data_IF_404857163990
#
_entry.id   IF_404857163990
#
_cell.length_a   1.000
_cell.length_b   1.000
_cell.length_c   1.000
_cell.angle_alpha   90.00
_cell.angle_beta   90.00
_cell.angle_gamma   90.00
#
_symmetry.space_group_name_H-M   'P 1'
#
loop_
_entity.id
_entity.type
_entity.pdbx_description
1 polymer ?
#
# COMPACT_ATOMS: atom_id res chain seq x y z
N UNK A 1 15.72 -19.66 14.15
CA UNK A 1 16.64 -18.69 13.08
C UNK A 1 16.11 -19.19 11.85
N UNK A 2 15.49 -20.08 11.37
CA UNK A 2 14.56 -20.35 10.21
C UNK A 2 13.17 -19.89 9.98
N UNK A 3 12.88 -20.00 11.21
CA UNK A 3 11.47 -19.18 10.72
C UNK A 3 11.29 -17.34 10.79
N UNK A 4 12.30 -16.74 11.15
CA UNK A 4 12.73 -15.49 10.60
C UNK A 4 13.46 -15.02 9.60
N UNK A 5 14.13 -16.14 9.18
CA UNK A 5 14.66 -16.25 7.37
C UNK A 5 13.51 -16.23 6.63
N UNK A 6 12.39 -17.30 6.89
CA UNK A 6 11.19 -16.98 5.65
C UNK A 6 10.65 -15.87 6.11
N UNK A 7 10.56 -15.29 6.80
CA UNK A 7 9.78 -13.78 6.66
C UNK A 7 10.74 -12.81 6.30
N UNK A 8 12.11 -12.72 6.41
CA UNK A 8 13.06 -11.70 5.65
C UNK A 8 12.57 -12.14 4.03
N UNK A 9 12.55 -13.30 3.65
CA UNK A 9 12.41 -13.97 2.34
C UNK A 9 11.25 -13.50 2.05
N UNK A 10 9.83 -14.02 2.78
CA UNK A 10 8.48 -12.85 2.54
C UNK A 10 8.66 -11.98 2.15
N UNK A 11 9.62 -10.99 2.80
CA UNK A 11 9.75 -9.45 2.47
C UNK A 11 10.43 -9.22 1.18
N UNK A 12 11.57 -9.97 1.09
CA UNK A 12 12.58 -9.47 -0.34
C UNK A 12 11.68 -9.94 -1.28
N UNK A 13 10.76 -11.08 -1.61
CA UNK A 13 10.17 -11.68 -2.89
C UNK A 13 8.84 -10.68 -3.07
N UNK A 14 7.88 -9.96 -1.66
CA UNK A 14 6.96 -9.78 -2.07
C UNK A 14 7.41 -8.35 -2.47
N UNK A 15 8.18 -7.62 -2.05
CA UNK A 15 9.10 -6.37 -2.50
C UNK A 15 9.16 -6.43 -3.96
N UNK A 16 10.07 -7.50 -4.20
CA UNK A 16 10.41 -7.95 -5.71
C UNK A 16 9.23 -7.93 -7.09
N UNK A 17 8.31 -8.71 -5.68
CA UNK A 17 7.01 -8.54 -6.85
C UNK A 17 6.46 -7.20 -6.78
N UNK A 18 6.41 -6.84 -5.82
CA UNK A 18 5.29 -5.40 -6.02
C UNK A 18 6.37 -4.38 -6.91
N UNK A 19 7.85 -4.15 -6.84
CA UNK A 19 8.52 -3.22 -8.17
C UNK A 19 8.12 -3.69 -9.27
N UNK A 20 8.16 -5.58 -9.55
CA UNK A 20 7.89 -5.70 -10.94
C UNK A 20 6.28 -5.61 -11.53
N UNK A 21 5.60 -5.35 -10.84
CA UNK A 21 4.01 -5.04 -10.79
C UNK A 21 3.78 -3.63 -11.28
N UNK A 22 4.57 -2.55 -10.43
CA UNK A 22 5.07 -1.05 -10.96
C UNK A 22 5.75 -1.23 -11.85
N UNK A 23 6.74 -1.52 -12.15
CA UNK A 23 7.07 -1.57 -13.73
C UNK A 23 6.25 -1.62 -14.28
N UNK A 24 5.46 -2.60 -14.77
CA UNK A 24 4.27 -2.93 -15.85
C UNK A 24 4.11 -1.99 -15.85
N UNK A 25 3.38 -1.45 -14.99
CA UNK A 25 2.26 -0.55 -15.03
C UNK A 25 2.93 0.64 -15.14
N UNK A 26 3.83 1.54 -14.81
CA UNK A 26 4.80 2.77 -15.30
C UNK A 26 5.31 2.96 -16.57
N UNK A 27 6.28 1.79 -17.25
CA UNK A 27 6.58 1.48 -18.61
C UNK A 27 5.39 1.36 -19.17
N UNK A 28 4.64 0.66 -19.15
CA UNK A 28 3.45 0.04 -19.95
C UNK A 28 2.35 0.83 -20.49
N UNK A 29 2.37 1.65 -19.43
CA UNK A 29 1.10 2.63 -19.55
C UNK A 29 1.75 3.69 -20.09
N UNK A 30 2.94 4.46 -19.81
CA UNK A 30 3.55 5.83 -19.88
C UNK A 30 3.01 6.23 -21.57
N UNK A 31 4.00 5.44 -22.64
CA UNK A 31 3.63 6.02 -23.69
C UNK A 31 2.57 5.58 -24.30
N UNK A 32 1.44 5.02 -23.69
CA UNK A 32 -0.23 4.67 -24.12
C UNK A 32 -0.68 6.20 -23.77
N UNK A 33 -0.47 6.61 -22.42
CA UNK A 33 -1.24 7.83 -21.79
C UNK A 33 -0.26 8.85 -22.46
N UNK A 34 1.04 9.13 -23.10
CA UNK A 34 1.41 10.37 -24.04
C UNK A 34 1.22 10.40 -25.14
N UNK A 35 0.68 9.33 -25.95
CA UNK A 35 -0.03 9.42 -27.67
C UNK A 35 -1.07 9.99 -27.81
N UNK A 36 -2.05 9.78 -26.67
CA UNK A 36 -3.36 10.10 -26.66
C UNK A 36 -3.66 12.20 -26.95
N UNK A 37 -4.18 12.30 -28.15
CA UNK A 37 -4.38 13.79 -27.77
C UNK A 37 -5.04 14.40 -27.14
N UNK A 38 -5.55 14.06 -25.75
CA UNK A 38 -6.93 14.45 -25.09
C UNK A 38 -6.25 14.53 -23.44
N UNK A 39 -6.30 15.66 -22.60
CA UNK A 39 -6.06 15.61 -21.48
C UNK A 39 -5.74 14.31 -20.32
N UNK A 40 -5.15 13.56 -20.51
CA UNK A 40 -5.01 12.24 -19.51
C UNK A 40 -4.25 12.35 -18.44
N UNK A 41 -4.56 14.19 -17.73
CA UNK A 41 -3.06 14.68 -16.88
C UNK A 41 -3.13 14.13 -15.75
N UNK A 42 -4.29 13.82 -15.28
CA UNK A 42 -4.95 13.57 -14.17
C UNK A 42 -3.98 11.85 -14.06
N UNK A 43 -3.97 10.92 -14.95
CA UNK A 43 -3.21 9.63 -15.30
C UNK A 43 -1.77 9.58 -15.29
N UNK A 44 -1.60 10.57 -15.94
CA UNK A 44 -0.23 10.86 -16.02
C UNK A 44 0.64 11.53 -14.85
N UNK A 45 -0.22 12.01 -14.24
CA UNK A 45 0.66 12.97 -12.67
C UNK A 45 0.68 11.54 -11.99
N UNK A 46 -0.17 11.00 -12.08
CA UNK A 46 -0.19 9.41 -10.74
C UNK A 46 0.50 8.59 -11.46
N UNK A 47 0.72 8.05 -13.12
CA UNK A 47 1.84 7.15 -13.02
C UNK A 47 3.00 7.96 -13.29
N UNK A 48 3.46 9.21 -12.97
CA UNK A 48 4.39 9.57 -12.30
C UNK A 48 4.80 9.85 -10.98
N UNK A 49 3.85 9.88 -9.97
CA UNK A 49 3.89 9.68 -8.47
C UNK A 49 4.12 8.02 -8.31
N UNK A 50 3.25 7.12 -9.31
CA UNK A 50 3.76 5.25 -9.15
C UNK A 50 4.90 5.04 -9.66
N UNK A 51 5.44 5.85 -10.26
CA UNK A 51 7.34 5.62 -11.21
C UNK A 51 7.97 6.26 -9.55
N UNK A 52 7.57 7.47 -9.05
CA UNK A 52 8.57 7.79 -7.90
C UNK A 52 8.27 6.39 -6.46
N UNK A 53 7.25 5.58 -6.04
CA UNK A 53 7.34 4.75 -5.67
C UNK A 53 7.82 3.50 -5.97
N UNK A 54 7.83 3.34 -7.36
CA UNK A 54 8.97 2.35 -7.67
C UNK A 54 10.08 2.57 -7.80
N UNK A 55 10.79 3.53 -8.03
CA UNK A 55 12.00 3.98 -7.56
C UNK A 55 12.55 4.05 -6.13
N UNK A 56 11.95 4.30 -5.19
CA UNK A 56 11.91 4.37 -4.22
C UNK A 56 12.43 2.51 -3.52
N UNK A 57 10.98 2.26 -3.47
CA UNK A 57 10.79 0.62 -2.80
C UNK A 57 11.58 -0.12 -4.01
N UNK A 58 12.37 -0.01 -4.80
CA UNK A 58 13.31 -0.87 -5.54
C UNK A 58 14.62 -0.33 -4.79
N UNK A 59 14.56 0.91 -4.09
CA UNK A 59 16.28 1.06 -3.26
C UNK A 59 16.13 0.45 -1.73
N UNK A 60 14.86 0.53 -1.46
CA UNK A 60 14.50 -0.20 -0.47
C UNK A 60 14.66 -1.59 -0.59
N UNK A 61 13.94 -2.49 -1.59
CA UNK A 61 14.54 -3.45 -2.10
C UNK A 61 16.00 -3.87 -1.97
N UNK A 62 16.91 -3.31 -2.44
CA UNK A 62 18.56 -3.42 -2.59
C UNK A 62 18.71 -3.24 -1.35
N UNK A 63 18.65 -2.43 -0.55
CA UNK A 63 18.84 -2.24 1.44
C UNK A 63 18.22 -3.82 1.84
N UNK A 64 16.81 -4.30 1.97
CA UNK A 64 16.63 -5.20 2.14
C UNK A 64 17.73 -7.04 1.60
N UNK A 65 17.66 -6.82 0.82
CA UNK A 65 18.88 -7.38 0.07
C UNK A 65 20.39 -7.65 0.70
N UNK A 66 20.92 -6.20 0.54
CA UNK A 66 22.10 -5.93 1.32
C UNK A 66 22.36 -6.15 2.71
N UNK A 67 21.11 -6.29 3.83
CA UNK A 67 21.16 -6.38 4.60
C UNK A 67 21.40 -7.96 4.94
N UNK A 68 21.11 -8.88 4.13
CA UNK A 68 21.73 -10.68 4.18
C UNK A 68 20.91 -10.66 5.59
N UNK A 69 19.65 -10.63 5.96
CA UNK A 69 19.74 -11.54 7.10
C UNK A 69 19.49 -10.92 8.59
N UNK A 70 20.23 -9.86 8.60
CA UNK A 70 20.22 -8.33 9.76
C UNK A 70 19.15 -8.51 9.76
N UNK A 71 18.42 -8.42 11.02
CA UNK A 71 17.08 -7.97 11.39
C UNK A 71 17.39 -6.40 11.51
N UNK A 72 18.56 -6.35 12.67
CA UNK A 72 18.42 -5.01 12.84
C UNK A 72 19.23 -3.91 11.77
N UNK A 73 19.76 -4.18 11.04
CA UNK A 73 20.08 -3.49 9.96
C UNK A 73 18.15 -3.58 8.70
N UNK A 74 17.50 -4.32 8.50
CA UNK A 74 16.41 -4.33 7.97
C UNK A 74 15.27 -3.83 8.75
N UNK A 75 15.33 -3.40 9.91
CA UNK A 75 14.72 -2.71 11.15
C UNK A 75 15.17 -0.83 10.43
N UNK A 76 16.78 -0.85 10.77
CA UNK A 76 17.27 0.46 10.41
C UNK A 76 16.89 0.91 8.92
N UNK A 77 16.69 0.11 7.89
CA UNK A 77 16.98 0.45 6.89
C UNK A 77 15.31 1.10 6.96
N UNK A 78 14.23 0.56 7.29
CA UNK A 78 13.24 1.88 8.05
C UNK A 78 13.12 3.11 8.23
N UNK A 79 13.83 3.06 9.11
CA UNK A 79 14.31 4.38 9.73
C UNK A 79 15.38 5.73 9.33
N UNK A 80 16.04 4.92 8.60
CA UNK A 80 16.65 5.58 7.68
C UNK A 80 16.02 6.29 6.36
N UNK A 81 15.08 5.32 5.76
CA UNK A 81 14.14 6.14 4.62
C UNK A 81 12.67 6.61 4.91
N UNK A 82 12.47 7.08 6.69
CA UNK A 82 11.03 7.55 6.93
C UNK A 82 10.60 8.78 6.19
N UNK A 83 11.40 9.69 5.43
CA UNK A 83 11.10 10.71 4.68
C UNK A 83 10.42 10.32 3.29
N UNK A 84 11.45 9.00 2.84
CA UNK A 84 11.32 8.45 1.52
C UNK A 84 10.05 8.18 1.36
N UNK A 85 9.31 7.59 2.48
CA UNK A 85 7.58 7.34 2.55
C UNK A 85 6.76 8.52 1.71
N UNK A 86 6.76 9.55 2.27
CA UNK A 86 6.25 10.99 1.89
C UNK A 86 5.59 10.69 0.74
N UNK A 87 6.31 9.95 -0.29
CA UNK A 87 6.00 9.61 -2.15
C UNK A 87 3.89 9.18 -2.20
N UNK A 88 3.97 8.21 -0.65
CA UNK A 88 2.93 7.67 -0.93
C UNK A 88 2.10 8.18 -0.47
N UNK A 89 2.05 9.17 1.00
CA UNK A 89 1.07 10.57 0.84
C UNK A 89 0.66 11.21 -0.32
N UNK A 90 1.94 11.56 -1.44
CA UNK A 90 1.71 12.12 -2.26
C UNK A 90 0.88 11.51 -3.14
N UNK A 91 1.03 10.26 -3.56
CA UNK A 91 -0.16 8.72 -4.06
C UNK A 91 -1.77 9.09 -3.67
N UNK A 92 -1.85 9.05 -2.32
CA UNK A 92 -3.13 9.66 -1.62
C UNK A 92 -4.06 10.73 -2.43
N UNK A 93 -3.36 11.70 -2.60
CA UNK A 93 -3.76 12.69 -3.93
C UNK A 93 -4.07 12.99 -4.65
N UNK A 94 -2.72 12.14 -6.07
CA UNK A 94 -3.79 11.96 -7.27
C UNK A 94 -4.91 10.93 -7.59
N UNK A 95 -4.17 10.01 -7.19
CA UNK A 95 -5.39 8.73 -7.02
C UNK A 95 -6.79 9.06 -7.16
N UNK A 96 -7.27 9.65 -6.28
CA UNK A 96 -8.97 10.18 -6.40
C UNK A 96 -9.34 10.30 -7.90
N UNK A 97 -8.28 11.44 -7.94
CA UNK A 97 -8.96 12.31 -9.81
C UNK A 97 -8.73 11.53 -10.90
N UNK A 98 -7.49 10.77 -10.58
CA UNK A 98 -6.79 9.72 -11.77
C UNK A 98 -7.85 8.67 -12.00
N UNK A 99 -8.72 8.02 -10.71
CA UNK A 99 -9.65 6.80 -10.67
C UNK A 99 -10.91 7.32 -11.40
N UNK A 100 -11.27 8.94 -10.68
CA UNK A 100 -12.26 8.81 -11.72
C UNK A 100 -12.35 9.48 -12.85
N UNK A 101 -10.98 10.17 -13.45
CA UNK A 101 -10.56 10.03 -14.77
C UNK A 101 -10.70 8.77 -15.63
N UNK A 102 -10.24 7.87 -15.31
CA UNK A 102 -9.95 6.64 -15.92
C UNK A 102 -11.47 5.96 -15.55
N UNK A 103 -12.22 5.84 -14.94
CA UNK A 103 -13.51 5.40 -14.85
C UNK A 103 -14.78 5.89 -16.12
N UNK A 104 -14.46 7.39 -16.12
CA UNK A 104 -14.82 7.96 -17.18
C UNK A 104 -15.07 7.32 -18.72
N UNK A 105 -13.25 7.51 -18.65
CA UNK A 105 -13.01 7.05 -20.11
C UNK A 105 -13.20 5.60 -20.28
N UNK A 106 -13.42 4.29 -19.74
CA UNK A 106 -13.98 3.13 -19.71
C UNK A 106 -15.32 3.25 -20.04
N UNK A 107 -15.87 4.69 -20.31
CA UNK A 107 -17.52 4.40 -20.60
C UNK A 107 -17.25 4.16 -22.03
N UNK A 108 -16.11 5.00 -22.66
CA UNK A 108 -16.17 4.73 -23.96
C UNK A 108 -15.73 3.17 -24.93
N UNK A 109 -16.54 2.72 -25.14
CA UNK A 109 -15.72 1.60 -26.20
C UNK A 109 -14.81 1.30 -26.73
N UNK A 110 -14.18 2.27 -27.64
CA UNK A 110 -12.87 2.66 -27.98
C UNK A 110 -11.65 2.78 -27.38
N UNK A 111 -12.02 3.41 -26.24
CA UNK A 111 -10.80 3.37 -25.10
C UNK A 111 -11.10 2.54 -24.75
N UNK A 112 -11.89 1.44 -24.22
CA UNK A 112 -11.70 0.31 -23.33
C UNK A 112 -11.05 -1.06 -24.43
N UNK A 113 -11.21 -0.72 -25.61
CA UNK A 113 -10.18 -1.57 -26.32
C UNK A 113 -9.23 -1.26 -26.38
N UNK A 114 -8.70 0.09 -26.55
CA UNK A 114 -7.57 0.21 -26.61
C UNK A 114 -7.05 0.17 -25.24
N UNK A 115 -7.10 0.19 -23.96
CA UNK A 115 -6.97 0.08 -22.61
C UNK A 115 -6.53 -1.80 -22.87
N UNK A 116 -7.33 -2.25 -22.89
CA UNK A 116 -7.54 -3.78 -22.88
C UNK A 116 -6.24 -4.18 -24.30
N UNK A 117 -6.17 -3.82 -25.44
CA UNK A 117 -4.65 -4.43 -25.68
C UNK A 117 -3.32 -3.78 -25.49
N UNK A 118 -3.53 -2.42 -24.90
CA UNK A 118 -2.18 -1.97 -23.84
C UNK A 118 -2.03 -2.74 -22.54
N UNK A 119 -2.92 -3.54 -21.95
CA UNK A 119 -3.10 -4.59 -20.59
C UNK A 119 -2.34 -5.77 -21.11
N UNK A 120 -2.62 -6.46 -22.32
CA UNK A 120 -1.81 -7.31 -22.62
C UNK A 120 -1.29 -7.24 -23.48
N UNK A 121 -0.45 -5.88 -23.94
CA UNK A 121 1.07 -5.73 -24.61
C UNK A 121 1.98 -5.57 -23.23
N UNK A 122 1.88 -5.15 -22.12
CA UNK A 122 2.39 -5.07 -20.68
C UNK A 122 2.42 -6.20 -19.97
N UNK A 123 1.82 -7.45 -20.34
CA UNK A 123 1.21 -8.72 -19.42
C UNK A 123 0.92 -8.25 -18.38
N UNK A 124 -0.84 -7.40 -18.33
CA UNK A 124 -1.02 -7.08 -17.20
C UNK A 124 -2.31 -7.91 -17.13
N UNK A 125 -2.52 -8.36 -16.81
CA UNK A 125 -3.26 -9.62 -16.33
C UNK A 125 -4.79 -9.62 -15.90
N UNK A 126 -4.27 -8.59 -14.26
CA UNK A 126 -5.63 -7.84 -13.81
C UNK A 126 -5.99 -6.04 -14.53
N UNK A 127 -7.28 -6.22 -13.85
CA UNK A 127 -7.64 -4.48 -14.53
C UNK A 127 -6.56 -3.70 -13.91
N UNK A 128 -6.35 -2.64 -14.48
CA UNK A 128 -5.37 -1.62 -14.03
C UNK A 128 -5.63 -1.09 -12.82
N UNK A 129 -7.21 -0.53 -12.70
CA UNK A 129 -7.69 -0.30 -11.18
C UNK A 129 -7.13 -1.03 -10.21
N UNK A 130 -6.81 -2.77 -10.28
CA UNK A 130 -6.48 -3.53 -9.10
C UNK A 130 -4.94 -3.14 -8.63
N UNK A 131 -4.20 -2.99 -10.15
CA UNK A 131 -2.75 -2.56 -10.26
C UNK A 131 -2.56 -1.07 -9.10
N UNK A 132 -3.38 -0.26 -9.62
CA UNK A 132 -3.26 0.91 -8.38
C UNK A 132 -3.76 0.87 -7.30
N UNK A 133 -4.40 -0.04 -6.97
CA UNK A 133 -4.50 0.10 -5.28
C UNK A 133 -3.26 -0.82 -4.70
N UNK A 134 -2.09 -1.31 -5.31
CA UNK A 134 -1.09 -2.02 -4.67
C UNK A 134 -0.39 -1.07 -3.59
N UNK A 135 -0.21 0.02 -4.09
CA UNK A 135 1.00 1.14 -3.55
C UNK A 135 0.36 1.21 -1.93
N UNK A 136 -1.19 1.14 -1.85
CA UNK A 136 -2.24 1.48 -0.71
C UNK A 136 -1.69 0.25 0.53
N UNK A 137 -1.68 -0.86 -0.39
CA UNK A 137 -1.40 -2.38 0.05
C UNK A 137 -0.26 -2.26 0.85
N UNK A 138 0.67 -2.00 0.06
CA UNK A 138 2.32 -2.48 0.55
C UNK A 138 2.23 -1.70 1.55
N UNK A 139 2.27 -0.24 1.95
CA UNK A 139 2.22 0.57 2.80
C UNK A 139 1.72 -0.13 4.37
N UNK A 140 0.61 -0.89 4.45
CA UNK A 140 -0.64 -1.27 5.52
C UNK A 140 0.75 -2.97 5.58
N UNK A 141 1.08 -3.81 4.58
CA UNK A 141 1.68 -4.61 5.27
C UNK A 141 3.47 -4.74 5.70
N UNK A 142 3.92 -3.59 5.33
CA UNK A 142 5.38 -3.43 6.60
C UNK A 142 4.96 -3.64 7.87
N UNK A 143 4.12 -2.94 8.47
CA UNK A 143 3.86 -3.04 10.46
C UNK A 143 3.56 -4.39 10.18
N UNK A 144 2.89 -5.43 9.64
CA UNK A 144 2.58 -6.45 9.90
C UNK A 144 4.03 -7.58 10.08
N UNK A 145 4.98 -7.02 8.90
CA UNK A 145 6.37 -8.30 8.59
C UNK A 145 6.79 -7.63 10.00
N UNK A 146 6.82 -6.38 9.96
CA UNK A 146 7.64 -6.07 11.08
C UNK A 146 7.13 -7.01 12.38
N UNK A 147 5.90 -6.77 13.23
CA UNK A 147 5.54 -7.12 13.84
C UNK A 147 5.84 -9.04 14.02
N UNK A 148 5.45 -9.78 12.60
CA UNK A 148 5.91 -11.05 12.71
C UNK A 148 7.08 -11.45 13.13
N UNK A 149 8.24 -10.50 12.48
CA UNK A 149 9.68 -10.43 13.40
C UNK A 149 9.94 -10.23 14.77
N UNK A 150 8.80 -9.34 15.46
CA UNK A 150 9.16 -8.88 16.95
C UNK A 150 8.79 -10.16 17.56
N UNK A 151 7.38 -10.68 17.24
CA UNK A 151 6.47 -11.90 18.12
C UNK A 151 7.73 -13.08 18.44
N UNK A 152 8.72 -13.20 17.06
CA UNK A 152 9.60 -14.54 16.70
C UNK A 152 10.42 -14.02 18.07
N UNK A 153 11.12 -12.83 18.11
CA UNK A 153 12.16 -12.47 18.99
C UNK A 153 11.55 -12.94 20.55
N UNK A 154 10.32 -12.28 20.77
CA UNK A 154 9.72 -12.95 21.96
C UNK A 154 9.28 -14.53 22.83
N UNK A 155 9.27 -15.20 21.36
CA UNK A 155 9.04 -16.25 21.60
C UNK A 155 10.49 -17.19 21.79
N UNK A 156 11.92 -16.58 21.33
CA UNK A 156 13.44 -17.69 20.89
C UNK A 156 14.07 -17.42 22.23
N UNK A 157 13.71 -16.49 23.08
CA UNK A 157 14.92 -16.27 24.41
C UNK A 157 15.56 -15.62 23.94
N UNK A 158 16.02 -15.34 22.44
CA UNK A 158 17.40 -14.40 22.19
C UNK A 158 16.85 -13.22 21.77
N UNK A 159 17.20 -12.37 22.84
CA UNK A 159 16.90 -11.23 22.74
C UNK A 159 18.21 -10.42 23.19
N UNK A 160 18.65 -9.78 21.21
CA UNK A 160 19.41 -8.65 21.22
C UNK A 160 18.92 -7.47 21.13
N UNK A 161 18.82 -6.96 22.80
CA UNK A 161 18.11 -5.78 22.83
C UNK A 161 18.35 -4.57 21.76
N UNK A 162 19.50 -4.14 21.17
CA UNK A 162 19.91 -3.05 20.56
C UNK A 162 18.58 -3.74 19.03
N UNK A 163 18.91 -4.57 18.55
CA UNK A 163 17.75 -5.23 17.52
C UNK A 163 16.41 -4.74 17.75
N UNK A 164 15.73 -5.31 18.76
CA UNK A 164 14.49 -5.50 19.33
C UNK A 164 14.39 -3.78 19.28
N UNK A 165 14.48 -2.99 19.83
CA UNK A 165 14.79 -1.29 20.28
C UNK A 165 14.81 -0.61 18.53
N UNK A 166 15.45 -1.19 17.84
CA UNK A 166 15.75 -0.50 16.51
C UNK A 166 13.92 -1.32 15.68
N UNK A 167 13.78 -2.84 15.53
CA UNK A 167 12.71 -3.12 14.99
C UNK A 167 11.04 -2.67 15.42
N UNK A 168 11.26 -2.27 16.71
CA UNK A 168 10.65 -2.06 17.30
C UNK A 168 9.97 -0.30 16.74
N UNK A 169 11.22 0.67 16.63
CA UNK A 169 11.16 1.85 16.23
C UNK A 169 10.58 1.93 14.93
N UNK A 170 11.18 0.76 14.01
CA UNK A 170 10.83 0.75 12.72
C UNK A 170 9.45 0.31 12.84
N UNK A 171 8.53 -0.46 13.61
CA UNK A 171 7.06 -0.98 14.04
C UNK A 171 6.05 -0.05 13.53
N UNK A 172 6.56 1.09 15.15
CA UNK A 172 6.13 2.04 15.20
C UNK A 172 5.84 3.25 14.38
N UNK A 173 7.15 3.68 13.39
CA UNK A 173 6.79 4.78 11.99
C UNK A 173 6.19 4.03 11.30
N UNK A 174 6.34 2.54 11.27
CA UNK A 174 5.36 1.93 9.69
C UNK A 174 3.93 2.16 10.33
N UNK A 175 3.71 1.84 11.49
CA UNK A 175 1.57 1.86 12.07
C UNK A 175 1.63 3.38 12.16
N UNK A 176 2.39 4.22 12.58
CA UNK A 176 2.06 5.68 12.61
C UNK A 176 1.89 6.53 10.84
N UNK A 177 2.53 5.71 9.95
CA UNK A 177 2.81 6.24 8.67
C UNK A 177 1.09 5.88 7.97
N UNK A 178 0.96 4.13 8.26
CA UNK A 178 -0.42 3.76 7.81
C UNK A 178 -1.73 4.57 8.29
N UNK A 179 -1.65 5.13 9.48
CA UNK A 179 -2.67 5.54 10.68
C UNK A 179 -2.75 7.04 9.86
N UNK A 180 -1.49 7.62 9.67
CA UNK A 180 -1.13 9.27 8.44
C UNK A 180 -2.15 9.00 7.32
N UNK A 181 -1.69 7.93 7.00
CA UNK A 181 -2.43 7.95 5.03
C UNK A 181 -3.85 8.06 5.58
N UNK A 182 -4.46 6.48 6.21
CA UNK A 182 -5.56 6.84 6.52
C UNK A 182 -6.73 7.88 6.85
N UNK A 183 -6.11 9.00 8.32
CA UNK A 183 -6.37 9.86 8.12
C UNK A 183 -6.38 11.41 6.91
N UNK A 184 -5.75 11.52 6.48
CA UNK A 184 -5.02 11.85 4.93
C UNK A 184 -6.30 11.33 4.15
N UNK A 185 -6.37 10.26 3.75
CA UNK A 185 -7.72 9.47 3.09
C UNK A 185 -8.98 10.68 3.93
N UNK A 186 -9.06 10.49 5.13
CA UNK A 186 -10.42 10.72 5.57
C UNK A 186 -10.79 12.25 5.64
N UNK A 187 -9.91 13.13 5.82
CA UNK A 187 -9.78 14.49 5.22
C UNK A 187 -10.03 14.82 4.19
N UNK A 188 -9.49 14.40 3.44
CA UNK A 188 -9.47 14.74 1.35
C UNK A 188 -11.45 14.15 1.49
N UNK A 189 -11.49 13.21 1.57
CA UNK A 189 -13.43 12.32 1.74
C UNK A 189 -14.00 13.95 2.00
N UNK A 190 -13.54 14.10 3.87
CA UNK A 190 -14.31 15.26 4.22
C UNK A 190 -14.35 16.43 3.72
N UNK A 191 -13.29 17.05 3.39
CA UNK A 191 -13.20 18.28 2.48
C UNK A 191 -13.65 18.20 0.79
N UNK A 192 -13.98 17.04 0.40
CA UNK A 192 -14.87 16.70 -1.20
C UNK A 192 -15.94 16.08 -0.43
N UNK A 193 -16.86 15.70 0.37
CA UNK A 193 -18.08 15.99 1.15
C UNK A 193 -18.21 17.66 1.42
N UNK A 194 -17.88 18.34 2.08
CA UNK A 194 -18.27 19.82 2.69
C UNK A 194 -18.30 20.15 1.24
N UNK A 195 -17.20 20.29 0.14
CA UNK A 195 -17.65 21.35 -0.78
C UNK A 195 -18.92 20.62 -1.92
N UNK A 196 -19.59 19.25 -1.69
CA UNK A 196 -20.14 18.79 -2.80
C UNK A 196 -21.48 19.68 -2.16
N UNK A 197 -21.71 19.70 -0.62
CA UNK A 197 -22.90 20.03 0.25
C UNK A 197 -22.79 21.78 -0.22
N UNK A 198 -21.89 22.48 -0.67
CA UNK A 198 -21.41 24.05 -1.21
C UNK A 198 -22.32 24.22 -2.34
N UNK A 199 -22.21 23.00 -2.90
CA UNK A 199 -22.34 23.05 -4.85
C UNK A 199 -23.81 22.97 -4.87
N UNK A 200 -24.26 24.38 -5.73
CA UNK A 200 -25.91 24.24 -5.84
C UNK A 200 -26.03 22.75 -7.13
N UNK A 201 -27.42 22.31 -6.22
CA UNK A 201 -27.50 20.69 -7.15
C UNK A 201 -27.63 20.46 -8.92
N UNK A 202 -26.31 19.75 -8.99
CA UNK A 202 -26.27 18.77 -10.02
C UNK A 202 -24.85 18.61 -10.05
N UNK A 203 -24.36 17.53 -8.97
CA UNK A 203 -23.60 16.80 -9.61
C UNK A 203 -23.48 15.46 -8.57
N UNK A 204 -24.17 14.43 -9.53
CA UNK A 204 -24.05 13.52 -9.23
C UNK A 204 -22.84 12.89 -9.05
N UNK A 205 -22.08 12.44 -7.48
CA UNK A 205 -21.09 12.00 -7.35
C UNK A 205 -21.13 10.54 -7.03
N UNK A 206 -20.27 9.48 -7.52
CA UNK A 206 -21.06 8.20 -7.53
C UNK A 206 -20.52 7.66 -6.37
N UNK A 207 -21.68 6.63 -5.72
CA UNK A 207 -21.86 6.01 -4.52
C UNK A 207 -20.53 5.41 -4.53
N UNK A 208 -20.40 4.58 -5.48
CA UNK A 208 -19.30 3.67 -5.36
C UNK A 208 -17.97 3.37 -5.00
N UNK A 209 -17.59 4.69 -3.90
CA UNK A 209 -16.86 5.21 -3.04
C UNK A 209 -16.76 4.80 -1.58
N UNK A 210 -17.85 4.17 -1.15
CA UNK A 210 -18.26 3.81 -0.17
C UNK A 210 -17.93 2.33 0.59
N UNK A 211 -17.97 1.81 -0.99
CA UNK A 211 -17.28 0.27 -0.86
C UNK A 211 -15.85 -0.21 -1.10
N UNK A 212 -15.00 0.38 -0.94
CA UNK A 212 -13.44 -0.17 -1.22
C UNK A 212 -12.85 0.02 -0.15
N UNK A 213 -12.99 0.40 0.76
CA UNK A 213 -12.25 0.22 2.41
C UNK A 213 -13.16 -0.70 3.41
N UNK A 214 -13.83 -1.26 3.41
CA UNK A 214 -13.94 -2.25 4.48
C UNK A 214 -12.95 -3.22 4.13
N UNK A 215 -11.60 -2.83 4.72
CA UNK A 215 -10.57 -3.81 5.10
C UNK A 215 -10.00 -3.71 6.64
N UNK A 216 -10.29 -4.22 7.26
CA UNK A 216 -9.95 -4.19 9.01
C UNK A 216 -10.25 -3.22 9.93
N UNK A 217 -11.23 -2.97 10.09
CA UNK A 217 -11.80 -2.67 11.65
C UNK A 217 -11.11 -3.24 12.42
N UNK A 218 -10.13 -4.20 12.73
CA UNK A 218 -9.83 -4.78 13.54
C UNK A 218 -8.22 -4.54 14.21
N UNK A 219 -7.48 -3.59 13.58
CA UNK A 219 -6.20 -2.79 13.97
C UNK A 219 -5.80 -1.80 14.91
N UNK A 220 -7.23 -1.37 15.25
CA UNK A 220 -6.76 -0.09 16.21
C UNK A 220 -7.84 -0.77 17.68
N UNK A 221 -7.21 -2.02 18.17
CA UNK A 221 -7.80 -2.15 19.49
C UNK A 221 -5.92 -2.81 20.11
N UNK A 222 -5.54 -1.40 20.61
CA UNK A 222 -4.50 -2.19 21.83
C UNK A 222 -5.19 -1.87 23.09
N UNK A 223 -5.87 -2.70 23.01
CA UNK A 223 -6.45 -3.08 24.92
C UNK A 223 -5.37 -2.60 25.61
N UNK A 224 -5.75 -1.81 26.28
CA UNK A 224 -5.15 -1.58 27.36
C UNK A 224 -5.71 -2.64 28.36
N UNK A 225 -4.60 -3.41 29.08
CA UNK A 225 -5.11 -5.03 30.15
C UNK A 225 -5.28 -3.90 30.89
N UNK A 226 -6.60 -4.00 31.33
CA UNK A 226 -7.07 -4.29 33.30
C UNK A 226 -7.23 -5.48 32.89
N UNK A 227 -6.85 -6.42 34.00
CA UNK A 227 -7.20 -7.84 34.61
C UNK A 227 -7.72 -8.87 33.49
N UNK A 228 -6.63 -9.68 33.16
CA UNK A 228 -6.95 -11.28 33.20
C UNK A 228 -8.03 -11.80 34.48
N UNK A 229 -9.14 -11.67 33.87
CA UNK A 229 -9.93 -12.87 34.67
C UNK A 229 -11.26 -13.16 33.43
N UNK A 230 -11.16 -14.85 33.46
CA UNK A 230 -12.54 -15.18 32.65
C UNK A 230 -12.56 -15.52 31.07
N UNK A 231 -13.32 -16.75 31.08
CA UNK A 231 -13.75 -17.11 30.00
C UNK A 231 -12.84 -18.10 28.84
N UNK A 232 -12.66 -18.82 29.10
CA UNK A 232 -13.15 -20.22 28.51
C UNK A 232 -14.03 -20.38 27.50
N UNK A 233 -13.62 -20.71 26.91
CA UNK A 233 -14.69 -21.87 25.15
C UNK A 233 -15.20 -20.58 24.44
N UNK A 234 -14.58 -21.70 23.32
CA UNK A 234 -15.60 -21.76 21.91
C UNK A 234 -14.61 -22.31 20.81
N UNK A 235 -14.04 -23.25 20.28
CA UNK A 235 -14.36 -24.44 19.08
C UNK A 235 -14.09 -23.68 17.89
N UNK A 236 -13.56 -24.40 17.31
CA UNK A 236 -13.18 -25.39 15.61
C UNK A 236 -14.42 -25.22 15.17
N UNK A 237 -14.29 -24.98 14.32
CA UNK A 237 -15.25 -25.37 12.87
C UNK A 237 -14.54 -25.67 11.57
N UNK A 238 -14.70 -26.34 11.36
CA UNK A 238 -14.20 -26.92 9.54
C UNK A 238 -15.29 -26.34 8.36
N UNK A 239 -14.64 -26.13 6.99
CA UNK A 239 -15.30 -26.76 6.25
C UNK A 239 -14.42 -26.88 5.15
N UNK A 240 -14.46 -28.32 4.96
CA UNK A 240 -14.16 -28.86 3.68
C UNK A 240 -12.83 -28.62 2.67
#
# INVERSE_FOLDING_TARGET
MARLNKIVDELVETEKSFVTDLYRITVGFSDFFISQEKPFIEIRELLSVLNKIRRFNRNLLREFKRADYDYGAIATTFLKNREGFAVYFMYCIHYPRAIDRLLLLKKKPSFMELLMRQQMEADVILPLESYLLKPFQRILKYPLILRKMMDYFYESEQIFWDDFSDLKGAHDLMVNLSSQLNEHKRKLEEKQSSLIRSLPQKLDLPRRWIGCFKISSNLVKIRRTQSAESLCNLTVYDIS
#
